data_IF_706266262826
#
_entry.id   IF_706266262826
#
_cell.length_a   1.000
_cell.length_b   1.000
_cell.length_c   1.000
_cell.angle_alpha   90.00
_cell.angle_beta   90.00
_cell.angle_gamma   90.00
#
_symmetry.space_group_name_H-M   'P 1'
#
loop_
_entity.id
_entity.type
_entity.pdbx_description
1 polymer ?
#
# COMPACT_ATOMS: atom_id res chain seq x y z
N UNK A 1 -7.04 7.56 38.34
CA UNK A 1 -5.59 7.41 39.52
C UNK A 1 -4.47 7.17 38.30
N UNK A 2 -3.41 8.51 38.41
CA UNK A 2 -2.18 8.07 37.10
C UNK A 2 -1.43 7.14 37.33
N UNK A 3 -1.68 5.85 36.56
CA UNK A 3 -1.09 4.84 37.29
C UNK A 3 0.63 4.75 37.20
N UNK A 4 1.24 5.33 36.83
CA UNK A 4 2.90 6.07 36.29
C UNK A 4 3.06 6.46 37.95
N UNK A 5 2.36 7.04 38.15
CA UNK A 5 2.77 7.59 39.51
C UNK A 5 3.36 7.18 40.76
N UNK A 6 3.17 5.69 40.76
CA UNK A 6 4.16 4.65 41.87
C UNK A 6 4.63 4.21 41.38
N UNK A 7 5.53 3.94 39.81
CA UNK A 7 6.07 3.68 39.34
C UNK A 7 7.42 4.27 38.78
N UNK A 8 8.58 4.17 39.47
CA UNK A 8 9.67 5.06 39.02
C UNK A 8 10.45 4.50 37.43
N UNK A 9 9.79 4.04 36.67
CA UNK A 9 9.99 3.45 34.81
C UNK A 9 10.23 4.69 34.20
N UNK A 10 11.97 4.80 33.73
CA UNK A 10 12.60 6.22 33.15
C UNK A 10 11.54 5.51 31.47
N UNK A 11 11.09 6.50 31.02
CA UNK A 11 11.19 6.35 29.39
C UNK A 11 12.60 6.23 29.15
N UNK A 12 12.83 5.12 27.61
CA UNK A 12 14.44 5.02 26.94
C UNK A 12 14.16 6.15 26.10
N UNK A 13 15.13 6.86 26.37
CA UNK A 13 15.82 8.14 25.70
C UNK A 13 16.54 7.73 24.85
N UNK A 14 15.81 6.81 23.38
CA UNK A 14 16.40 6.66 21.90
C UNK A 14 16.86 7.71 21.49
N UNK A 15 17.47 8.08 20.67
CA UNK A 15 17.70 9.04 19.51
C UNK A 15 17.05 9.09 18.63
N UNK A 16 16.43 8.06 18.03
CA UNK A 16 15.04 8.30 17.40
C UNK A 16 13.68 9.17 18.49
N UNK A 17 13.78 9.00 19.08
CA UNK A 17 12.71 9.45 20.14
C UNK A 17 13.43 10.90 20.63
N UNK A 18 14.37 11.13 20.95
CA UNK A 18 14.98 12.58 21.01
C UNK A 18 14.66 13.51 19.52
N UNK A 19 14.89 12.61 18.31
CA UNK A 19 14.70 13.75 17.35
C UNK A 19 13.07 13.64 17.11
N UNK A 20 12.06 13.03 17.17
CA UNK A 20 10.61 13.26 17.00
C UNK A 20 10.26 14.13 17.80
N UNK A 21 10.69 14.29 19.40
CA UNK A 21 10.63 15.17 20.32
C UNK A 21 10.94 16.72 19.07
N UNK A 22 11.53 17.37 18.75
CA UNK A 22 11.74 18.29 17.77
C UNK A 22 10.58 18.98 16.68
N UNK A 23 9.96 17.58 16.65
CA UNK A 23 8.66 18.51 15.95
C UNK A 23 7.86 19.61 16.39
N UNK A 24 6.96 20.01 15.89
CA UNK A 24 6.35 21.32 16.60
C UNK A 24 5.13 20.77 17.11
N UNK A 25 4.70 19.59 17.08
CA UNK A 25 3.17 19.07 18.03
C UNK A 25 3.73 18.32 18.47
N UNK A 26 5.11 18.37 19.07
CA UNK A 26 5.49 18.04 20.72
C UNK A 26 5.10 19.21 21.98
N UNK A 27 5.39 20.16 21.15
CA UNK A 27 5.78 21.51 22.17
C UNK A 27 3.63 21.94 22.15
N UNK A 28 2.78 21.36 20.90
CA UNK A 28 1.59 21.38 21.01
C UNK A 28 1.04 20.18 22.07
N UNK A 29 1.38 19.21 22.36
CA UNK A 29 0.89 18.52 23.27
C UNK A 29 1.26 18.47 24.52
N UNK A 30 2.93 19.24 24.67
CA UNK A 30 3.06 19.41 25.98
C UNK A 30 2.25 20.30 27.23
N UNK A 31 1.73 21.74 25.85
CA UNK A 31 1.05 22.82 26.31
C UNK A 31 -0.66 21.96 26.75
N UNK A 32 -0.85 21.49 25.90
CA UNK A 32 -2.61 21.22 26.20
C UNK A 32 -2.05 19.71 27.36
N UNK A 33 -1.19 19.06 27.48
CA UNK A 33 -1.37 17.86 28.95
C UNK A 33 -1.74 19.02 30.16
N UNK A 34 -0.49 20.25 30.26
CA UNK A 34 -0.43 21.16 31.13
C UNK A 34 -1.90 21.59 31.28
N UNK A 35 -2.21 21.92 30.42
CA UNK A 35 -3.74 23.08 30.46
C UNK A 35 -5.28 21.88 30.99
N UNK A 36 -5.03 20.70 30.26
CA UNK A 36 -5.88 19.81 30.38
C UNK A 36 -6.05 18.57 31.77
N UNK A 37 -4.80 17.66 31.72
CA UNK A 37 -4.45 17.08 32.67
C UNK A 37 -3.95 17.89 34.06
N UNK A 38 -3.02 19.07 33.97
CA UNK A 38 -2.12 19.77 34.95
C UNK A 38 -3.18 20.43 35.63
N UNK A 39 -3.95 20.99 35.13
CA UNK A 39 -5.28 21.81 36.09
C UNK A 39 -6.19 21.27 36.88
N UNK A 40 -6.87 19.90 36.27
CA UNK A 40 -7.83 19.07 36.62
C UNK A 40 -7.51 17.72 37.01
N UNK A 41 -5.76 17.50 37.47
CA UNK A 41 -5.69 15.70 37.40
C UNK A 41 -4.27 15.98 38.31
N UNK A 42 -3.22 16.18 37.98
CA UNK A 42 -1.77 16.38 38.46
C UNK A 42 -1.20 17.59 38.18
N UNK A 43 -1.11 18.92 39.13
CA UNK A 43 -0.73 20.02 39.04
C UNK A 43 0.56 20.12 38.55
N UNK A 44 1.29 18.59 39.13
CA UNK A 44 3.01 18.67 38.95
C UNK A 44 3.67 18.01 37.45
N UNK A 45 2.95 18.19 36.84
CA UNK A 45 3.15 16.94 35.14
C UNK A 45 4.53 17.21 35.13
N UNK A 46 5.51 16.30 35.14
CA UNK A 46 6.91 16.03 35.04
C UNK A 46 7.37 16.24 33.42
N UNK A 47 7.89 16.75 32.85
CA UNK A 47 8.75 16.52 31.60
C UNK A 47 8.76 14.50 31.29
N UNK A 48 9.08 13.92 32.35
CA UNK A 48 9.33 12.53 31.89
C UNK A 48 7.51 12.20 31.71
N UNK A 49 6.34 12.34 32.12
CA UNK A 49 5.13 12.26 32.11
C UNK A 49 4.27 12.53 30.74
N UNK A 50 4.52 14.07 30.61
CA UNK A 50 5.08 14.68 29.06
C UNK A 50 5.56 13.91 27.89
N UNK A 51 6.69 12.99 28.05
CA UNK A 51 7.23 12.36 27.24
C UNK A 51 6.92 11.30 27.08
N UNK A 52 6.17 10.58 28.18
CA UNK A 52 4.81 9.56 27.99
C UNK A 52 4.26 9.30 27.12
N UNK A 53 2.62 10.71 27.34
CA UNK A 53 2.16 11.68 26.69
C UNK A 53 2.54 10.89 25.19
N UNK A 54 3.10 11.92 25.21
CA UNK A 54 3.96 11.97 23.61
C UNK A 54 4.84 10.82 22.89
N UNK A 55 4.99 9.95 23.63
CA UNK A 55 5.09 8.16 23.08
C UNK A 55 4.12 7.74 23.00
N UNK A 56 2.67 7.86 24.07
CA UNK A 56 1.38 7.51 23.36
C UNK A 56 1.03 7.42 21.98
N UNK A 57 0.84 9.17 22.22
CA UNK A 57 1.06 9.84 21.44
C UNK A 57 1.65 9.05 19.62
N UNK A 58 2.90 8.79 20.00
CA UNK A 58 3.08 8.47 18.58
C UNK A 58 3.17 7.10 18.44
N UNK A 59 2.47 6.05 19.31
CA UNK A 59 2.18 5.07 19.17
C UNK A 59 1.08 4.26 18.61
N UNK A 60 -0.11 5.51 18.70
CA UNK A 60 -1.28 5.15 18.74
C UNK A 60 -1.96 5.87 17.20
N UNK A 61 -2.73 4.90 17.12
CA UNK A 61 -3.98 6.06 16.17
C UNK A 61 -4.87 6.86 17.03
N UNK A 62 -4.55 8.17 16.84
CA UNK A 62 -5.83 9.02 17.78
C UNK A 62 -6.02 10.41 17.29
N UNK A 63 -6.61 11.00 17.27
CA UNK A 63 -7.21 11.85 16.87
C UNK A 63 -6.91 13.44 17.18
N UNK A 64 -5.83 13.41 18.45
CA UNK A 64 -5.53 14.56 19.13
C UNK A 64 -4.49 15.44 17.75
N UNK A 65 -5.15 16.30 18.14
CA UNK A 65 -4.77 17.55 17.32
C UNK A 65 -4.36 17.36 16.32
N UNK A 66 -5.81 16.48 15.65
CA UNK A 66 -5.86 16.29 14.06
C UNK A 66 -6.01 17.30 13.02
N UNK A 67 -6.07 18.81 13.80
CA UNK A 67 -6.35 19.44 12.92
C UNK A 67 -4.73 20.42 13.27
N UNK A 68 -4.25 20.20 13.64
CA UNK A 68 -2.95 21.16 13.96
C UNK A 68 -2.11 20.53 13.09
N UNK A 69 -2.39 19.63 12.12
CA UNK A 69 -1.13 18.68 11.06
C UNK A 69 -1.55 19.71 9.58
N UNK A 70 -0.04 20.33 9.52
CA UNK A 70 -0.44 21.02 8.07
C UNK A 70 0.49 20.34 6.64
N UNK A 71 0.35 20.33 5.60
CA UNK A 71 1.05 19.60 4.51
C UNK A 71 2.63 19.95 4.92
N UNK A 72 3.13 21.01 5.44
CA UNK A 72 4.31 21.38 6.09
C UNK A 72 5.03 20.38 6.99
N UNK A 73 3.87 20.84 8.03
CA UNK A 73 4.67 19.30 9.59
C UNK A 73 4.58 17.93 8.97
N UNK A 74 3.71 17.54 8.07
CA UNK A 74 3.36 16.37 7.48
C UNK A 74 5.14 16.25 6.70
N UNK A 75 5.13 16.97 6.20
CA UNK A 75 6.60 16.89 5.29
C UNK A 75 7.71 16.17 6.31
N UNK A 76 8.02 17.45 7.12
CA UNK A 76 8.95 17.50 8.15
C UNK A 76 8.90 16.04 9.23
N UNK A 77 7.56 15.82 9.37
CA UNK A 77 8.12 14.55 10.02
C UNK A 77 8.21 13.23 8.97
N UNK A 78 8.07 13.30 7.58
CA UNK A 78 8.63 12.41 6.68
C UNK A 78 9.92 12.55 6.91
N UNK A 79 10.41 14.03 6.35
CA UNK A 79 12.15 13.82 6.92
C UNK A 79 12.71 13.08 7.34
N UNK A 80 11.63 13.74 9.12
CA UNK A 80 12.75 13.39 10.06
C UNK A 80 13.09 12.25 10.32
N UNK A 81 12.05 11.06 9.88
CA UNK A 81 11.62 9.24 9.85
C UNK A 81 12.60 9.34 9.47
N UNK A 82 12.76 9.62 7.87
CA UNK A 82 13.51 8.85 6.88
C UNK A 82 14.90 9.18 6.87
N UNK A 83 15.68 10.45 8.13
CA UNK A 83 16.69 10.66 7.62
C UNK A 83 17.72 10.60 9.42
N UNK A 84 16.21 10.51 10.21
CA UNK A 84 17.24 10.94 11.89
C UNK A 84 16.55 9.20 12.56
N UNK A 85 15.82 8.34 12.03
CA UNK A 85 15.08 7.38 12.85
C UNK A 85 15.64 6.28 12.23
N UNK A 86 15.22 4.90 12.70
CA UNK A 86 15.72 3.92 12.53
C UNK A 86 14.54 3.54 11.06
N UNK A 87 14.11 4.17 10.80
CA UNK A 87 12.79 4.58 9.20
C UNK A 87 14.07 4.61 8.10
N UNK A 88 15.24 5.39 8.62
CA UNK A 88 16.08 5.69 7.10
C UNK A 88 17.00 4.24 6.80
N UNK A 89 17.40 3.23 8.03
CA UNK A 89 18.03 2.19 7.76
C UNK A 89 17.15 1.10 7.12
N UNK A 90 15.52 1.34 7.89
CA UNK A 90 14.50 0.25 6.92
C UNK A 90 14.42 0.79 5.36
N UNK A 91 14.14 2.23 5.48
CA UNK A 91 14.44 2.70 3.93
C UNK A 91 15.55 1.76 2.93
N UNK A 92 16.95 1.79 3.53
CA UNK A 92 17.73 1.27 3.12
C UNK A 92 17.66 -0.02 2.73
N UNK A 93 17.44 -1.03 4.07
CA UNK A 93 17.21 -2.15 3.66
C UNK A 93 15.80 -2.86 2.83
N UNK A 94 15.11 -2.01 2.47
CA UNK A 94 14.00 -2.27 1.32
C UNK A 94 14.16 -1.79 0.01
N UNK A 95 15.58 -1.22 0.07
CA UNK A 95 16.05 -0.37 -1.60
C UNK A 95 16.22 -1.93 -2.33
N UNK A 96 17.03 -2.80 -2.13
CA UNK A 96 17.32 -3.73 -3.19
C UNK A 96 16.31 -4.36 -3.60
N UNK A 97 14.83 -4.24 -2.64
CA UNK A 97 13.76 -5.28 -2.97
C UNK A 97 13.00 -4.10 -4.44
N UNK A 98 12.51 -2.93 -3.54
CA UNK A 98 11.80 -1.95 -4.26
C UNK A 98 12.24 -0.78 -5.13
N UNK A 99 13.89 -0.84 -5.00
CA UNK A 99 14.07 0.24 -5.98
C UNK A 99 13.82 2.02 -5.44
N UNK A 100 14.53 2.81 -5.74
CA UNK A 100 14.37 4.68 -5.49
C UNK A 100 12.91 5.08 -6.13
N UNK A 101 12.72 4.61 -7.11
CA UNK A 101 11.41 4.91 -7.78
C UNK A 101 9.59 4.72 -6.53
N UNK A 102 10.01 3.61 -6.32
CA UNK A 102 9.10 3.53 -5.12
C UNK A 102 9.32 3.85 -3.86
N UNK A 103 10.63 3.72 -3.22
CA UNK A 103 11.14 4.44 -2.01
C UNK A 103 10.91 6.16 -1.95
N UNK A 104 10.38 6.78 -3.27
CA UNK A 104 10.64 8.19 -3.01
C UNK A 104 9.73 8.56 -3.01
N UNK A 105 8.40 7.66 -3.70
CA UNK A 105 7.04 7.78 -3.72
C UNK A 105 6.38 8.73 -2.34
N UNK A 106 5.10 9.36 -2.47
CA UNK A 106 4.44 9.80 -1.10
C UNK A 106 3.78 8.72 -0.36
N UNK A 107 3.20 7.77 -1.19
CA UNK A 107 2.69 6.31 -0.61
C UNK A 107 3.48 5.54 0.57
N UNK A 108 4.78 5.29 -0.48
CA UNK A 108 5.71 4.84 0.06
C UNK A 108 6.30 5.59 1.87
N UNK A 109 6.17 6.88 1.52
CA UNK A 109 6.64 7.29 2.74
C UNK A 109 5.69 7.18 3.66
N UNK A 110 4.39 7.49 3.38
CA UNK A 110 3.14 7.30 4.66
C UNK A 110 3.29 5.88 5.29
N UNK A 111 3.04 4.59 4.32
CA UNK A 111 4.05 3.70 4.97
C UNK A 111 4.70 3.39 5.39
N UNK A 112 5.76 3.68 5.72
CA UNK A 112 6.87 3.64 5.93
C UNK A 112 6.92 4.00 7.69
N UNK A 113 6.82 5.15 7.40
CA UNK A 113 6.27 6.18 8.74
C UNK A 113 5.38 5.32 9.46
N UNK A 114 4.05 4.62 9.43
CA UNK A 114 3.20 3.92 10.27
C UNK A 114 3.59 2.50 10.32
N UNK A 115 4.45 2.53 9.81
CA UNK A 115 5.17 0.78 10.29
C UNK A 115 6.09 0.99 11.25
N UNK A 116 7.20 2.32 10.78
CA UNK A 116 8.50 2.69 11.71
C UNK A 116 8.16 3.33 13.23
N UNK A 117 7.05 3.64 13.45
CA UNK A 117 6.32 4.00 14.94
C UNK A 117 6.21 2.73 15.58
N UNK A 118 6.19 1.46 15.34
CA UNK A 118 6.03 0.12 15.84
C UNK A 118 7.40 0.07 16.56
N UNK A 119 8.69 0.43 16.30
CA UNK A 119 9.91 0.10 16.93
C UNK A 119 10.53 1.34 17.72
N UNK A 120 9.83 2.29 17.67
CA UNK A 120 10.17 3.82 18.82
C UNK A 120 9.95 3.02 20.21
N UNK A 121 11.33 2.81 21.06
CA UNK A 121 11.53 2.07 22.28
C UNK A 121 11.31 0.93 22.12
N UNK A 122 11.38 0.40 21.31
CA UNK A 122 11.55 -1.36 20.94
C UNK A 122 9.55 -2.05 21.35
N UNK A 123 8.68 -1.07 21.43
CA UNK A 123 7.27 -1.02 21.67
C UNK A 123 6.44 -2.11 21.33
N UNK A 124 7.18 -2.56 19.95
CA UNK A 124 6.17 -3.34 19.07
C UNK A 124 5.93 -4.49 19.50
N UNK A 125 6.32 -5.43 20.32
CA UNK A 125 6.09 -6.33 21.26
C UNK A 125 4.33 -6.17 21.94
N UNK A 126 4.38 -4.75 22.48
CA UNK A 126 3.23 -4.03 23.65
C UNK A 126 2.52 -3.60 22.81
N UNK A 127 1.99 -3.23 21.49
CA UNK A 127 1.35 -2.90 20.88
C UNK A 127 0.40 -3.69 20.65
N UNK A 128 -1.46 -3.57 20.80
CA UNK A 128 -2.10 -4.53 20.95
C UNK A 128 -2.96 -4.96 19.69
N UNK A 129 -3.27 -5.93 19.17
CA UNK A 129 -3.67 -6.65 17.80
C UNK A 129 -4.66 -5.95 17.94
N UNK A 130 -5.08 -4.97 16.50
CA UNK A 130 -6.44 -5.14 16.07
C UNK A 130 -7.18 -5.96 15.26
N UNK A 131 -8.40 -5.97 15.81
CA UNK A 131 -9.48 -7.35 15.54
C UNK A 131 -9.37 -7.49 13.74
N UNK A 132 -8.81 -7.66 12.87
CA UNK A 132 -8.82 -7.76 11.45
C UNK A 132 -7.68 -8.91 11.50
N UNK A 133 -7.22 -9.75 12.50
CA UNK A 133 -6.18 -10.87 11.67
C UNK A 133 -6.46 -11.72 11.07
N UNK A 134 -7.64 -12.39 10.89
CA UNK A 134 -8.48 -13.20 10.34
C UNK A 134 -9.09 -12.52 8.91
N UNK A 135 -9.24 -11.73 8.85
CA UNK A 135 -9.55 -11.10 6.90
C UNK A 135 -7.77 -10.89 7.00
N UNK A 136 -7.17 -10.66 7.38
CA UNK A 136 -5.71 -10.33 6.64
C UNK A 136 -4.84 -11.78 6.53
N UNK A 137 -5.06 -12.65 7.29
CA UNK A 137 -4.35 -14.10 7.35
C UNK A 137 -4.48 -15.00 5.83
N UNK A 138 -6.26 -14.32 5.48
CA UNK A 138 -6.46 -14.77 4.09
C UNK A 138 -5.70 -14.52 3.36
N UNK A 139 -5.41 -13.13 3.40
CA UNK A 139 -4.56 -12.49 2.10
C UNK A 139 -2.83 -12.94 2.05
N UNK A 140 -2.55 -13.08 3.30
CA UNK A 140 -1.15 -13.78 3.46
C UNK A 140 -1.35 -15.16 2.74
N UNK A 141 -1.99 -15.97 2.13
CA UNK A 141 -1.98 -17.00 1.58
C UNK A 141 -1.62 -17.10 0.15
N UNK A 142 -2.01 -15.82 -0.09
CA UNK A 142 -1.77 -15.77 -1.61
C UNK A 142 -0.62 -15.18 -2.29
N UNK A 143 -0.46 -14.35 -0.89
CA UNK A 143 1.50 -13.62 -1.84
C UNK A 143 2.40 -14.09 -0.83
N UNK A 144 2.38 -15.10 -0.43
CA UNK A 144 3.53 -15.69 0.86
C UNK A 144 4.64 -16.00 0.62
N UNK A 145 5.49 -16.09 -0.89
CA UNK A 145 6.46 -15.50 -1.20
C UNK A 145 7.07 -14.22 -0.99
N UNK A 146 6.33 -12.83 -1.09
CA UNK A 146 6.88 -11.38 -0.99
C UNK A 146 6.95 -11.24 0.39
N UNK A 147 5.78 -12.10 1.23
CA UNK A 147 5.45 -11.70 2.85
C UNK A 147 6.53 -12.74 3.83
N UNK A 148 7.19 -13.45 2.86
CA UNK A 148 8.01 -13.97 3.29
C UNK A 148 9.74 -13.93 3.44
N UNK A 149 9.83 -12.85 2.23
CA UNK A 149 10.80 -11.94 1.93
C UNK A 149 11.10 -10.63 2.52
N UNK A 150 9.75 -9.86 2.66
CA UNK A 150 9.90 -8.83 3.63
C UNK A 150 10.17 -8.98 5.44
N UNK A 151 9.44 -10.40 5.44
CA UNK A 151 9.86 -10.60 6.98
C UNK A 151 10.82 -11.04 7.08
N UNK A 152 12.57 -12.06 6.25
CA UNK A 152 13.66 -11.99 6.27
C UNK A 152 14.29 -10.71 6.21
N UNK A 153 13.80 -10.00 5.38
CA UNK A 153 15.01 -8.05 5.17
C UNK A 153 14.40 -7.50 6.80
N UNK A 154 12.90 -7.16 6.87
CA UNK A 154 13.16 -7.07 8.70
C UNK A 154 13.21 -7.39 9.41
N UNK A 155 13.31 -8.58 9.88
CA UNK A 155 14.14 -9.45 10.71
C UNK A 155 15.89 -9.20 10.71
N UNK A 156 15.88 -9.01 9.70
CA UNK A 156 17.75 -8.73 9.34
C UNK A 156 18.08 -7.59 9.95
N UNK A 157 17.53 -6.32 9.68
CA UNK A 157 17.31 -5.39 9.53
C UNK A 157 16.81 -4.84 11.23
N UNK A 158 16.06 -5.85 11.90
CA UNK A 158 15.72 -5.90 13.40
C UNK A 158 16.68 -5.96 14.14
N UNK A 159 17.63 -6.93 13.73
CA UNK A 159 19.04 -7.58 14.39
C UNK A 159 20.00 -6.50 14.00
N UNK A 160 20.14 -5.54 12.91
CA UNK A 160 21.28 -5.01 12.46
C UNK A 160 21.04 -3.85 13.37
N UNK A 161 19.91 -3.31 13.93
CA UNK A 161 20.27 -2.03 14.69
C UNK A 161 19.66 -2.06 16.18
N UNK A 162 20.03 -3.53 16.88
CA UNK A 162 19.62 -3.85 17.79
C UNK A 162 18.04 -4.01 18.52
N UNK A 163 17.27 -3.90 17.72
CA UNK A 163 15.33 -3.75 18.10
C UNK A 163 15.55 -5.02 18.93
N UNK A 164 15.39 -5.52 19.85
CA UNK A 164 14.94 -6.33 21.09
C UNK A 164 13.67 -6.74 20.70
N UNK A 165 12.72 -8.07 20.73
CA UNK A 165 11.55 -8.75 20.88
C UNK A 165 11.08 -8.95 19.59
N UNK A 166 10.21 -10.08 19.51
CA UNK A 166 9.48 -10.41 18.33
C UNK A 166 8.42 -9.49 17.66
N UNK A 167 9.13 -9.72 16.59
CA UNK A 167 7.51 -8.39 16.01
C UNK A 167 6.55 -9.27 16.10
N UNK A 168 5.46 -8.78 16.29
CA UNK A 168 4.14 -9.60 15.82
C UNK A 168 3.95 -9.74 14.51
N UNK A 169 3.29 -10.97 14.13
CA UNK A 169 2.81 -11.24 12.71
C UNK A 169 2.17 -10.25 11.59
N UNK A 170 0.97 -10.02 12.59
CA UNK A 170 0.40 -9.27 11.81
C UNK A 170 0.25 -7.52 11.73
N UNK A 171 1.54 -7.07 12.47
CA UNK A 171 1.81 -5.64 11.98
C UNK A 171 2.74 -5.92 10.99
N UNK A 172 3.76 -7.07 10.06
CA UNK A 172 4.44 -7.42 9.60
C UNK A 172 3.09 -7.84 7.87
N UNK A 173 2.31 -8.74 8.43
CA UNK A 173 1.08 -8.57 7.02
C UNK A 173 0.46 -7.15 7.19
N UNK A 174 0.09 -6.84 7.59
CA UNK A 174 -0.50 -5.11 7.36
C UNK A 174 0.59 -4.46 6.80
N UNK A 175 2.00 -4.41 6.98
CA UNK A 175 2.93 -3.47 6.25
C UNK A 175 2.71 -4.15 5.20
N UNK A 176 3.04 -5.56 4.18
CA UNK A 176 3.04 -6.52 3.46
C UNK A 176 1.89 -6.18 2.34
N UNK A 177 0.72 -6.06 2.77
CA UNK A 177 -0.75 -5.57 2.36
C UNK A 177 -0.46 -4.20 2.09
N UNK A 178 0.38 -3.26 2.57
CA UNK A 178 -0.08 -1.88 2.27
C UNK A 178 1.38 -1.88 0.98
N UNK A 179 2.11 -2.43 1.16
CA UNK A 179 3.24 -2.68 0.02
C UNK A 179 2.65 -3.18 -1.15
N UNK A 180 1.83 -3.73 -1.05
CA UNK A 180 1.32 -4.61 -2.44
C UNK A 180 0.42 -3.52 -2.85
N UNK A 181 -0.44 -3.14 -2.44
CA UNK A 181 -1.73 -2.26 -2.81
C UNK A 181 -0.98 -0.93 -3.76
N UNK A 182 0.26 -0.63 -2.81
CA UNK A 182 1.41 0.35 -3.69
C UNK A 182 1.50 -0.53 -4.84
N UNK A 183 2.35 -1.76 -4.82
CA UNK A 183 3.00 -2.22 -6.33
C UNK A 183 1.98 -2.80 -7.19
N UNK A 184 0.48 -2.43 -6.61
CA UNK A 184 -0.26 -2.87 -7.84
C UNK A 184 -0.93 -1.52 -8.66
N UNK A 185 -0.08 -0.38 -8.11
CA UNK A 185 -0.17 1.24 -8.67
C UNK A 185 1.16 1.62 -9.91
N UNK A 186 1.90 0.66 -9.64
CA UNK A 186 3.00 0.51 -10.53
C UNK A 186 2.70 -0.43 -12.26
N UNK A 187 1.90 -0.94 -11.81
CA UNK A 187 1.27 -2.23 -12.84
C UNK A 187 0.69 -0.70 -14.16
N UNK A 188 1.34 -0.97 -15.55
CA UNK A 188 0.75 -0.26 -16.31
C UNK A 188 -1.25 -0.55 -16.54
N UNK A 189 -1.39 0.11 -17.07
CA UNK A 189 -2.84 0.25 -17.77
C UNK A 189 -2.88 -1.20 -18.55
N UNK A 190 -3.73 -1.93 -18.43
CA UNK A 190 -4.37 -2.84 -19.16
C UNK A 190 -5.09 -2.20 -20.40
N UNK A 191 -4.87 -2.43 -21.63
CA UNK A 191 -5.52 -1.84 -22.86
C UNK A 191 -6.29 -2.49 -22.75
N UNK A 192 -8.14 -2.03 -23.32
CA UNK A 192 -9.40 -2.80 -23.02
C UNK A 192 -9.70 -2.47 -24.89
N UNK A 193 -9.78 -3.10 -25.74
CA UNK A 193 -10.66 -3.11 -27.00
C UNK A 193 -11.80 -3.37 -27.22
N UNK A 194 -13.08 -2.57 -27.15
CA UNK A 194 -14.38 -2.82 -27.12
C UNK A 194 -14.90 -2.68 -28.71
N UNK A 195 -14.84 -3.53 -29.28
CA UNK A 195 -15.32 -3.94 -30.99
C UNK A 195 -17.07 -4.55 -30.42
N UNK A 196 -17.34 -3.29 -31.37
CA UNK A 196 -18.73 -3.78 -31.86
C UNK A 196 -18.82 -3.20 -33.08
N UNK A 197 -20.31 -3.09 -34.21
CA UNK A 197 -20.71 -2.35 -34.75
C UNK A 197 -21.85 -1.10 -34.95
N UNK A 198 -22.16 -1.32 -33.79
CA UNK A 198 -23.04 -0.62 -33.09
C UNK A 198 -22.77 0.84 -32.00
N UNK A 199 -22.58 2.26 -33.00
CA UNK A 199 -22.13 2.84 -32.06
C UNK A 199 -22.96 3.53 -30.61
N UNK A 200 -23.65 3.30 -30.68
CA UNK A 200 -24.78 3.49 -29.05
C UNK A 200 -24.03 2.62 -28.36
N UNK A 201 -24.11 0.96 -28.59
CA UNK A 201 -23.49 0.39 -27.55
C UNK A 201 -21.55 0.57 -27.41
N UNK A 202 -21.34 1.11 -28.49
CA UNK A 202 -19.90 1.98 -27.91
C UNK A 202 -19.65 3.14 -26.90
N UNK A 203 -20.57 3.08 -27.29
CA UNK A 203 -20.92 4.80 -26.49
C UNK A 203 -20.75 4.30 -25.02
N UNK A 204 -22.30 3.59 -24.73
CA UNK A 204 -22.62 3.00 -23.49
C UNK A 204 -21.76 2.14 -22.85
N UNK A 205 -20.82 1.46 -23.20
CA UNK A 205 -19.91 0.04 -22.95
C UNK A 205 -18.40 1.17 -22.21
N UNK A 206 -18.38 1.94 -23.01
CA UNK A 206 -17.05 2.90 -22.64
C UNK A 206 -17.25 3.30 -21.62
N UNK A 207 -18.38 4.51 -21.25
CA UNK A 207 -19.12 4.70 -20.17
C UNK A 207 -18.78 4.10 -19.49
N UNK A 208 -19.57 2.79 -18.88
CA UNK A 208 -19.81 1.82 -18.26
C UNK A 208 -18.45 1.22 -18.01
N UNK A 209 -17.16 0.78 -18.19
CA UNK A 209 -16.26 0.57 -18.26
C UNK A 209 -15.33 1.36 -17.66
N UNK A 210 -15.48 2.78 -17.77
CA UNK A 210 -14.82 3.69 -17.57
C UNK A 210 -15.24 3.96 -16.23
N UNK A 211 -16.25 3.80 -15.40
CA UNK A 211 -17.26 3.57 -14.17
C UNK A 211 -16.18 2.40 -13.24
N UNK A 212 -16.12 1.33 -13.91
CA UNK A 212 -15.55 0.24 -12.97
C UNK A 212 -13.77 0.57 -12.99
N UNK A 213 -13.16 0.65 -14.09
CA UNK A 213 -12.07 1.05 -14.21
C UNK A 213 -11.50 2.20 -14.73
N UNK A 214 -10.90 3.22 -13.84
CA UNK A 214 -10.41 4.79 -14.07
C UNK A 214 -8.93 4.15 -14.96
N UNK A 215 -8.76 5.11 -15.68
CA UNK A 215 -7.08 5.08 -16.53
C UNK A 215 -6.18 4.61 -16.10
N UNK A 216 -6.02 4.67 -14.61
CA UNK A 216 -4.59 4.18 -14.57
C UNK A 216 -4.32 2.85 -14.25
N UNK A 217 -5.85 2.18 -14.35
CA UNK A 217 -5.66 0.74 -14.05
C UNK A 217 -6.40 -0.36 -15.68
N UNK A 218 -7.06 0.69 -16.34
CA UNK A 218 -7.40 0.31 -17.60
C UNK A 218 -7.75 1.15 -18.76
N UNK A 219 -7.03 1.45 -19.79
CA UNK A 219 -6.97 1.98 -21.22
C UNK A 219 -8.36 1.55 -22.21
N UNK A 220 -9.63 1.92 -22.22
CA UNK A 220 -10.50 1.53 -23.16
C UNK A 220 -10.55 1.89 -24.50
N UNK A 221 -10.52 1.43 -25.60
CA UNK A 221 -10.24 1.67 -26.93
C UNK A 221 -11.85 1.18 -27.73
N UNK A 222 -12.50 1.99 -27.69
CA UNK A 222 -13.86 1.86 -28.50
C UNK A 222 -13.66 1.48 -30.21
N UNK A 223 -13.96 0.97 -30.80
CA UNK A 223 -13.36 0.25 -32.06
C UNK A 223 -14.74 0.03 -33.11
N UNK A 224 -15.36 0.83 -33.73
CA UNK A 224 -16.05 0.15 -34.72
C UNK A 224 -15.99 -0.29 -35.83
N UNK A 225 -16.06 -2.20 -35.69
CA UNK A 225 -15.56 -3.37 -36.67
C UNK A 225 -15.61 -2.53 -38.38
N UNK A 226 -16.49 -1.99 -38.43
CA UNK A 226 -16.84 -1.62 -39.70
C UNK A 226 -16.27 -0.54 -40.11
N UNK A 227 -15.51 0.00 -39.78
CA UNK A 227 -14.47 1.52 -40.15
C UNK A 227 -13.57 0.67 -40.00
N UNK A 228 -12.95 -0.36 -39.30
CA UNK A 228 -11.58 -0.42 -39.24
C UNK A 228 -11.25 -2.38 -39.41
N UNK A 229 -10.42 -2.68 -40.06
CA UNK A 229 -10.14 -4.06 -40.31
C UNK A 229 -9.80 -4.66 -39.27
N UNK A 230 -10.65 -5.74 -39.30
CA UNK A 230 -10.03 -6.72 -38.10
C UNK A 230 -8.88 -6.99 -37.32
N UNK A 231 -8.00 -7.03 -38.61
CA UNK A 231 -6.13 -7.09 -38.44
C UNK A 231 -5.71 -6.12 -38.35
N UNK A 232 -5.85 -5.00 -38.35
CA UNK A 232 -4.96 -3.77 -37.80
C UNK A 232 -5.42 -3.09 -36.64
N UNK A 233 -6.89 -3.91 -35.83
CA UNK A 233 -7.15 -3.22 -34.79
C UNK A 233 -6.33 -3.02 -32.97
N UNK A 234 -5.87 -4.23 -33.12
CA UNK A 234 -5.32 -4.93 -31.66
C UNK A 234 -3.84 -4.66 -31.76
N UNK A 235 -3.16 -3.94 -31.33
CA UNK A 235 -1.92 -3.73 -31.37
C UNK A 235 -0.86 -4.00 -30.31
N UNK A 236 -1.38 -4.16 -29.27
CA UNK A 236 -0.53 -4.12 -28.01
C UNK A 236 -1.03 -5.58 -27.67
N UNK A 237 -0.02 -6.92 -26.54
CA UNK A 237 -0.23 -8.06 -26.42
C UNK A 237 -0.78 -7.69 -25.08
N UNK A 238 -1.56 -9.17 -24.48
CA UNK A 238 -1.69 -9.23 -23.19
C UNK A 238 -3.06 -8.45 -22.90
N UNK A 239 -3.60 -7.73 -23.99
CA UNK A 239 -4.79 -7.01 -23.75
C UNK A 239 -6.19 -7.64 -23.40
N UNK A 240 -7.14 -6.74 -23.15
CA UNK A 240 -8.47 -7.67 -22.49
C UNK A 240 -9.19 -7.16 -24.16
N UNK A 241 -9.79 -8.10 -24.95
CA UNK A 241 -10.93 -7.88 -25.92
C UNK A 241 -12.07 -8.27 -26.04
N UNK A 242 -12.81 -7.03 -25.89
CA UNK A 242 -14.41 -7.38 -25.59
C UNK A 242 -15.19 -7.08 -26.66
N UNK A 243 -15.97 -8.05 -27.49
CA UNK A 243 -16.75 -8.25 -28.46
C UNK A 243 -17.73 -8.71 -28.54
N UNK A 244 -19.01 -7.95 -29.10
CA UNK A 244 -20.48 -8.97 -29.46
C UNK A 244 -19.98 -10.18 -29.78
N UNK A 245 -20.31 -11.47 -29.06
CA UNK A 245 -20.51 -12.45 -29.14
C UNK A 245 -20.48 -13.40 -31.01
N UNK A 246 -21.01 -12.49 -31.45
CA UNK A 246 -20.96 -12.32 -33.03
C UNK A 246 -19.39 -13.06 -33.88
N UNK A 247 -18.85 -12.10 -33.26
CA UNK A 247 -17.28 -11.35 -33.71
C UNK A 247 -16.21 -12.43 -33.02
N UNK A 248 -16.56 -13.07 -31.59
CA UNK A 248 -15.59 -13.73 -30.62
C UNK A 248 -14.49 -14.42 -31.29
N UNK A 249 -15.33 -15.17 -32.10
CA UNK A 249 -14.91 -16.59 -32.68
C UNK A 249 -13.53 -15.95 -33.25
N UNK A 250 -14.10 -14.97 -34.72
CA UNK A 250 -13.41 -14.62 -35.89
C UNK A 250 -11.63 -14.07 -34.98
N UNK A 251 -12.05 -13.25 -34.14
CA UNK A 251 -11.52 -12.01 -33.37
C UNK A 251 -10.14 -13.02 -32.96
N UNK A 252 -10.91 -14.04 -31.99
CA UNK A 252 -9.96 -15.05 -31.18
C UNK A 252 -9.25 -15.59 -32.27
N UNK A 253 -9.43 -16.34 -33.11
CA UNK A 253 -8.19 -17.08 -34.69
C UNK A 253 -7.42 -15.77 -34.56
N UNK A 254 -7.82 -14.52 -34.78
CA UNK A 254 -6.87 -13.61 -35.77
C UNK A 254 -5.59 -13.38 -34.41
N UNK A 255 -5.76 -13.41 -33.00
CA UNK A 255 -5.07 -12.85 -32.36
C UNK A 255 -4.94 -13.71 -31.27
N UNK A 256 -5.10 -14.79 -31.73
CA UNK A 256 -4.58 -15.92 -31.04
C UNK A 256 -3.07 -16.26 -30.75
N UNK A 257 -2.37 -16.63 -29.61
CA UNK A 257 -1.09 -16.70 -29.33
C UNK A 257 -0.44 -15.61 -28.34
N UNK A 258 -1.03 -14.70 -28.29
CA UNK A 258 -0.48 -12.95 -27.98
C UNK A 258 -0.88 -12.70 -26.54
N UNK A 259 -1.30 -13.66 -25.58
CA UNK A 259 -2.20 -13.77 -24.06
C UNK A 259 -2.86 -12.69 -23.93
N UNK A 260 -3.75 -12.29 -24.95
CA UNK A 260 -5.00 -11.61 -24.80
C UNK A 260 -5.88 -12.33 -23.69
N UNK A 261 -6.85 -11.70 -23.05
CA UNK A 261 -8.23 -11.93 -22.59
C UNK A 261 -9.34 -11.77 -23.18
N UNK A 262 -10.29 -12.78 -24.01
CA UNK A 262 -10.92 -12.46 -24.80
C UNK A 262 -12.95 -12.52 -23.77
N UNK A 263 -13.07 -11.33 -23.97
CA UNK A 263 -14.50 -11.25 -23.50
C UNK A 263 -15.76 -11.59 -23.98
N UNK A 264 -16.85 -11.40 -24.22
CA UNK A 264 -17.92 -11.52 -24.99
C UNK A 264 -18.76 -10.07 -24.30
N UNK A 265 -19.62 -9.59 -24.73
CA UNK A 265 -20.76 -8.88 -24.19
C UNK A 265 -22.05 -9.15 -24.90
N UNK A 266 -23.15 -8.72 -23.95
CA UNK A 266 -24.28 -9.30 -24.52
C UNK A 266 -25.73 -7.88 -23.99
N UNK A 267 -25.58 -7.15 -25.36
CA UNK A 267 -26.09 -6.21 -25.02
C UNK A 267 -27.50 -6.11 -24.55
N UNK A 268 -28.32 -7.28 -24.70
CA UNK A 268 -29.79 -7.41 -24.33
C UNK A 268 -29.82 -8.10 -22.65
N UNK A 269 -28.16 -8.36 -22.69
CA UNK A 269 -27.81 -8.80 -20.76
C UNK A 269 -26.90 -8.37 -20.34
N UNK A 270 -27.15 -6.69 -20.34
CA UNK A 270 -26.12 -5.79 -20.09
C UNK A 270 -25.35 -6.02 -18.46
N UNK A 271 -26.61 -5.86 -17.57
CA UNK A 271 -25.75 -5.85 -16.37
C UNK A 271 -25.45 -7.44 -15.62
N UNK A 272 -25.50 -8.35 -16.67
CA UNK A 272 -24.91 -9.76 -16.52
C UNK A 272 -23.44 -9.62 -16.62
N UNK A 273 -23.10 -9.30 -18.32
CA UNK A 273 -22.38 -8.99 -18.91
C UNK A 273 -20.79 -7.88 -18.07
N UNK A 274 -21.36 -6.91 -17.82
CA UNK A 274 -21.04 -6.18 -16.66
C UNK A 274 -20.16 -6.94 -15.41
N UNK A 275 -20.92 -7.33 -14.98
CA UNK A 275 -21.14 -8.34 -14.10
C UNK A 275 -19.39 -9.29 -14.02
N UNK A 276 -19.66 -10.05 -14.82
CA UNK A 276 -19.16 -11.01 -15.84
C UNK A 276 -17.90 -10.34 -16.33
N UNK A 277 -17.54 -9.11 -16.72
CA UNK A 277 -16.15 -8.88 -17.43
C UNK A 277 -15.22 -8.03 -16.41
N UNK A 278 -16.15 -7.18 -15.50
CA UNK A 278 -15.74 -6.58 -14.46
C UNK A 278 -14.60 -8.01 -13.59
N UNK A 279 -15.91 -8.63 -13.01
CA UNK A 279 -14.91 -10.37 -11.80
C UNK A 279 -13.57 -10.82 -13.40
N UNK A 280 -13.69 -11.06 -14.28
CA UNK A 280 -12.74 -11.32 -15.04
C UNK A 280 -11.35 -10.47 -15.06
N UNK A 281 -11.93 -9.62 -15.59
CA UNK A 281 -10.86 -8.31 -15.52
C UNK A 281 -9.55 -8.18 -14.20
N UNK A 282 -10.67 -8.22 -12.91
CA UNK A 282 -10.01 -8.42 -11.60
C UNK A 282 -9.19 -9.47 -11.36
N UNK A 283 -9.54 -10.44 -11.88
CA UNK A 283 -8.58 -12.03 -11.91
C UNK A 283 -7.04 -12.06 -12.95
N UNK A 284 -7.88 -10.98 -14.12
CA UNK A 284 -6.57 -11.04 -15.26
C UNK A 284 -5.38 -9.94 -14.71
N UNK A 285 -5.64 -9.01 -14.26
CA UNK A 285 -5.14 -8.12 -13.65
C UNK A 285 -4.28 -8.18 -12.05
N UNK A 286 -5.15 -9.78 -11.29
CA UNK A 286 -3.99 -10.12 -10.63
C UNK A 286 -3.53 -11.26 -10.89
N UNK A 287 -3.56 -11.76 -11.89
CA UNK A 287 -2.23 -12.69 -12.83
C UNK A 287 -1.01 -11.99 -12.85
N UNK A 288 -1.12 -10.53 -13.49
CA UNK A 288 -0.44 -9.87 -13.84
C UNK A 288 0.44 -9.06 -13.16
N UNK A 289 -0.30 -9.10 -11.73
CA UNK A 289 0.77 -8.37 -10.52
C UNK A 289 1.37 -9.99 -9.71
N UNK A 290 0.92 -11.41 -9.85
CA UNK A 290 1.52 -12.19 -9.45
C UNK A 290 2.73 -12.45 -10.33
N UNK A 291 2.26 -12.10 -11.44
CA UNK A 291 3.86 -12.18 -12.57
C UNK A 291 5.01 -11.39 -11.86
N UNK A 292 4.39 -10.33 -11.80
CA UNK A 292 4.68 -8.64 -11.54
C UNK A 292 5.63 -8.81 -10.21
N UNK A 293 5.52 -9.57 -9.40
CA UNK A 293 5.83 -10.03 -8.10
C UNK A 293 7.07 -11.43 -8.00
N UNK A 294 6.44 -12.30 -8.96
CA UNK A 294 7.77 -13.11 -9.40
C UNK A 294 9.11 -12.59 -9.46
N UNK A 295 8.79 -11.17 -10.83
CA UNK A 295 10.11 -10.62 -11.40
C UNK A 295 10.16 -9.98 -10.42
N UNK A 296 9.81 -9.34 -9.70
CA UNK A 296 10.49 -8.59 -8.64
C UNK A 296 11.87 -9.33 -7.60
N UNK A 297 10.90 -10.44 -7.14
CA UNK A 297 11.89 -10.95 -6.11
C UNK A 297 12.93 -11.94 -7.01
N UNK A 298 12.59 -12.75 -8.13
CA UNK A 298 13.87 -12.91 -8.86
C UNK A 298 15.09 -12.09 -9.09
N UNK A 299 14.89 -11.16 -9.00
CA UNK A 299 15.60 -9.68 -9.26
C UNK A 299 16.52 -9.26 -8.21
N UNK A 300 15.59 -8.87 -7.10
CA UNK A 300 16.29 -9.15 -5.72
C UNK A 300 17.08 -10.15 -5.08
N UNK A 301 16.33 -11.91 -5.43
CA UNK A 301 17.55 -12.67 -5.40
C UNK A 301 18.56 -12.80 -5.92
N UNK A 302 18.77 -12.44 -7.34
CA UNK A 302 19.70 -12.07 -8.42
C UNK A 302 21.23 -11.09 -7.35
N UNK A 303 20.55 -10.43 -7.31
CA UNK A 303 21.29 -8.82 -6.76
C UNK A 303 22.16 -9.29 -5.32
N UNK A 304 21.26 -10.07 -4.75
CA UNK A 304 21.91 -10.48 -3.40
C UNK A 304 22.68 -11.77 -3.74
N UNK A 305 22.94 -12.64 -4.74
CA UNK A 305 23.68 -13.76 -5.05
C UNK A 305 24.97 -12.90 -6.17
N UNK A 306 25.21 -11.76 -6.42
CA UNK A 306 26.53 -11.34 -7.10
C UNK A 306 27.32 -11.00 -6.13
N UNK A 307 28.62 -11.56 -6.22
CA UNK A 307 29.74 -10.84 -5.21
C UNK A 307 29.87 -9.67 -5.48
#
# INVERSE_FOLDING_TARGET
>A
MWKRQHGNLGIPQTDAFKHLKKLSIYHDIKMTSQEIIGKWYHPDLTDEDLDYIFLCFCTTNNPFHKDKWTPKKVKELFELVMTKTNGKTLKASLRPLLGDNILNSLPFKRILVSFSRLFISNLQVLLPDIHLFHYLRRQQKRNKSFYNTLKTIVEEWMSAEGIVGKLPSYHLLLFTIQLEELLKTYLPPIPVYLLTNNTAALDLMTNALSIYFPPAIATVMPVNVEIIPFKDIVKEKQSVIIADRQYLNLIQHLYQNQGHLFLYFLFSFRDVSEAYIHKVFLDFRQKRYDEFIVTLLDTYHKNLSSP
#
